data_IF_145021802224
#
_entry.id   IF_145021802224
#
_cell.length_a   1.000
_cell.length_b   1.000
_cell.length_c   1.000
_cell.angle_alpha   90.00
_cell.angle_beta   90.00
_cell.angle_gamma   90.00
#
_symmetry.space_group_name_H-M   'P 1'
#
loop_
_entity.id
_entity.type
_entity.pdbx_description
1 polymer ?
#
# COMPACT_ATOMS: atom_id res chain seq x y z
N UNK A 1 -2.38 -5.81 24.75
CA UNK A 1 -2.37 -7.53 25.52
C UNK A 1 -1.44 -7.99 25.89
N UNK A 2 -0.06 -7.16 26.17
CA UNK A 2 1.30 -7.42 26.98
C UNK A 2 0.71 -7.35 28.49
N UNK A 3 0.25 -5.87 28.42
CA UNK A 3 -0.25 -5.24 30.06
C UNK A 3 -1.61 -6.47 30.60
N UNK A 4 -1.91 -6.76 29.62
CA UNK A 4 -2.90 -7.91 30.41
C UNK A 4 -2.79 -8.94 31.27
N UNK A 5 -1.94 -9.50 30.34
CA UNK A 5 -0.76 -10.95 30.58
C UNK A 5 0.15 -10.69 32.30
N UNK A 6 0.67 -9.87 32.30
CA UNK A 6 1.88 -9.05 33.26
C UNK A 6 0.81 -8.62 34.24
N UNK A 7 -0.21 -8.40 34.08
CA UNK A 7 -1.11 -7.83 35.35
C UNK A 7 -2.25 -8.93 35.47
N UNK A 8 -3.07 -9.92 35.12
CA UNK A 8 -2.56 -11.57 35.61
C UNK A 8 -1.98 -12.06 36.06
N UNK A 9 -0.64 -12.58 35.47
CA UNK A 9 0.47 -12.77 36.15
C UNK A 9 0.99 -12.97 37.82
N UNK A 10 0.84 -11.16 38.03
CA UNK A 10 0.78 -10.55 39.07
C UNK A 10 -0.56 -11.24 39.87
N UNK A 11 -1.33 -11.07 39.55
CA UNK A 11 -2.39 -11.47 40.70
C UNK A 11 -2.67 -12.65 40.61
N UNK A 12 -2.17 -13.74 39.92
CA UNK A 12 -2.78 -15.02 40.32
C UNK A 12 -1.62 -16.00 41.89
N UNK A 13 -0.89 -15.12 41.64
CA UNK A 13 -0.34 -16.15 43.14
C UNK A 13 -0.75 -15.29 44.22
N UNK A 14 -1.64 -14.21 44.17
CA UNK A 14 -2.77 -13.69 45.49
C UNK A 14 -3.64 -14.35 45.47
N UNK A 15 -4.21 -15.22 43.97
CA UNK A 15 -5.32 -15.73 44.40
C UNK A 15 -5.28 -17.45 44.22
N UNK A 16 -4.21 -17.97 44.28
CA UNK A 16 -3.92 -19.25 44.54
C UNK A 16 -3.07 -19.62 46.00
N UNK A 17 -2.82 -18.82 46.86
CA UNK A 17 -2.24 -18.75 48.05
C UNK A 17 -2.88 -18.52 49.10
N UNK A 18 -3.90 -19.34 49.43
CA UNK A 18 -4.93 -19.22 50.42
C UNK A 18 -4.33 -20.08 51.79
N UNK A 19 -3.05 -20.07 51.86
CA UNK A 19 -3.12 -20.87 52.93
C UNK A 19 -1.39 -21.48 53.21
N UNK A 20 -0.71 -20.71 52.73
CA UNK A 20 1.11 -21.14 53.18
C UNK A 20 1.87 -20.40 52.62
N UNK A 21 3.07 -19.97 53.10
CA UNK A 21 3.96 -18.84 53.20
C UNK A 21 4.75 -19.13 51.91
N UNK A 22 4.87 -20.74 51.54
CA UNK A 22 6.00 -20.64 49.98
C UNK A 22 4.92 -19.74 48.51
N UNK A 23 5.68 -18.74 48.02
CA UNK A 23 5.53 -17.91 47.11
C UNK A 23 5.08 -18.93 45.92
N UNK A 24 4.46 -18.59 45.56
CA UNK A 24 3.85 -19.27 44.06
C UNK A 24 4.63 -18.41 43.32
N UNK A 25 5.64 -18.56 42.58
CA UNK A 25 6.14 -17.80 41.22
C UNK A 25 5.48 -18.21 39.77
N UNK A 26 4.75 -17.41 39.70
CA UNK A 26 3.96 -17.85 38.07
C UNK A 26 5.43 -17.47 37.24
N UNK A 27 6.14 -18.06 37.21
CA UNK A 27 7.40 -17.87 35.89
C UNK A 27 6.38 -18.19 34.41
N UNK A 28 6.13 -16.80 33.85
CA UNK A 28 5.58 -16.75 32.20
C UNK A 28 6.95 -17.13 31.94
N UNK A 29 7.22 -17.74 30.34
CA UNK A 29 8.21 -18.05 30.13
C UNK A 29 8.65 -16.79 29.54
N UNK A 30 9.20 -15.72 29.43
CA UNK A 30 9.76 -14.84 28.58
C UNK A 30 10.22 -14.96 27.67
N UNK A 31 11.34 -16.60 27.45
CA UNK A 31 11.84 -17.05 26.58
C UNK A 31 10.84 -17.27 24.75
N UNK A 32 9.51 -17.20 25.63
CA UNK A 32 7.96 -17.67 24.62
C UNK A 32 7.24 -16.56 24.20
N UNK A 33 7.51 -15.53 24.89
CA UNK A 33 6.79 -14.41 24.62
C UNK A 33 7.93 -13.29 23.53
N UNK A 34 9.16 -13.44 23.94
CA UNK A 34 10.14 -12.93 23.24
C UNK A 34 9.96 -13.61 21.72
N UNK A 35 10.02 -14.57 21.83
CA UNK A 35 9.99 -15.56 20.60
C UNK A 35 8.91 -15.28 19.64
N UNK A 36 7.84 -15.35 20.31
CA UNK A 36 6.33 -14.87 19.68
C UNK A 36 6.59 -13.40 18.79
N UNK A 37 7.16 -12.70 19.31
CA UNK A 37 7.55 -10.95 19.55
C UNK A 37 8.25 -11.26 18.25
N UNK A 38 9.19 -11.89 18.01
CA UNK A 38 10.42 -11.72 16.91
C UNK A 38 9.93 -12.71 15.38
N UNK A 39 8.84 -13.26 15.97
CA UNK A 39 8.33 -14.06 14.73
C UNK A 39 6.99 -13.38 14.06
N UNK A 40 6.24 -12.32 15.07
CA UNK A 40 5.21 -11.77 14.28
C UNK A 40 6.30 -10.37 13.56
N UNK A 41 7.13 -9.92 14.35
CA UNK A 41 8.09 -8.55 13.94
C UNK A 41 8.35 -9.29 12.18
N UNK A 42 9.32 -10.26 12.01
CA UNK A 42 9.69 -10.78 11.03
C UNK A 42 8.70 -10.98 10.13
N UNK A 43 7.30 -11.86 10.57
CA UNK A 43 6.39 -11.84 9.34
C UNK A 43 5.62 -10.70 8.36
N UNK A 44 5.92 -9.64 9.59
CA UNK A 44 5.49 -8.38 9.50
C UNK A 44 6.23 -7.35 8.58
N UNK A 45 7.20 -8.03 8.59
CA UNK A 45 8.58 -7.17 7.91
C UNK A 45 8.43 -7.73 6.37
N UNK A 46 8.36 -9.18 6.32
CA UNK A 46 7.95 -9.89 5.05
C UNK A 46 7.13 -9.47 4.58
N UNK A 47 5.77 -9.07 5.17
CA UNK A 47 4.50 -8.78 4.39
C UNK A 47 4.69 -7.35 3.96
N UNK A 48 5.31 -6.28 4.85
CA UNK A 48 5.76 -5.15 4.11
C UNK A 48 6.96 -4.87 2.75
N UNK A 49 7.83 -6.01 3.30
CA UNK A 49 8.58 -5.99 1.55
C UNK A 49 8.07 -6.81 0.52
N UNK A 50 6.62 -7.38 0.63
CA UNK A 50 6.04 -7.98 -0.27
C UNK A 50 5.08 -6.90 -1.12
N UNK A 51 4.09 -6.48 -0.13
CA UNK A 51 3.38 -5.23 -0.31
C UNK A 51 4.31 -3.57 -1.01
N UNK A 52 5.84 -3.78 -0.67
CA UNK A 52 6.53 -2.49 -1.22
C UNK A 52 6.64 -2.74 -2.75
N UNK A 53 7.24 -4.39 -2.94
CA UNK A 53 8.11 -4.54 -3.82
C UNK A 53 6.52 -4.80 -4.92
N UNK A 54 5.06 -5.12 -4.86
CA UNK A 54 4.28 -5.65 -5.11
C UNK A 54 3.52 -3.78 -5.97
N UNK A 55 4.16 -2.71 -4.92
CA UNK A 55 3.70 -1.22 -5.47
C UNK A 55 4.73 -1.31 -6.23
N UNK A 56 5.98 -1.27 -6.46
CA UNK A 56 6.56 -0.51 -7.28
C UNK A 56 6.61 -1.88 -8.61
N UNK A 57 6.18 -3.31 -8.70
CA UNK A 57 5.98 -3.53 -9.67
C UNK A 57 4.53 -3.23 -10.52
N UNK A 58 3.73 -2.84 -10.31
CA UNK A 58 1.98 -1.74 -10.02
C UNK A 58 2.62 -0.60 -10.40
N UNK A 59 3.21 0.37 -9.88
CA UNK A 59 4.19 1.55 -10.39
C UNK A 59 4.48 1.51 -11.81
N UNK A 60 5.62 0.47 -11.88
CA UNK A 60 6.17 0.63 -13.44
C UNK A 60 5.34 -0.02 -14.47
N UNK A 61 4.09 -0.70 -13.84
CA UNK A 61 2.80 -1.15 -14.88
C UNK A 61 2.09 0.01 -15.20
N UNK A 62 1.38 0.89 -14.75
CA UNK A 62 1.53 2.33 -14.37
C UNK A 62 2.33 3.46 -15.58
N UNK A 63 3.23 3.52 -15.63
CA UNK A 63 4.63 4.24 -16.23
C UNK A 63 4.70 3.41 -17.33
N UNK A 64 4.57 2.23 -17.94
CA UNK A 64 4.42 1.85 -19.08
C UNK A 64 3.27 2.13 -19.78
N UNK A 65 2.24 1.49 -19.42
CA UNK A 65 0.69 1.80 -19.68
C UNK A 65 0.66 3.47 -20.02
N UNK A 66 1.31 4.24 -19.31
CA UNK A 66 1.29 6.00 -19.59
C UNK A 66 1.67 6.50 -20.65
N UNK A 67 3.04 5.76 -20.78
CA UNK A 67 4.25 6.12 -21.72
C UNK A 67 3.67 5.28 -23.02
N UNK A 68 2.69 4.31 -23.35
CA UNK A 68 2.05 3.76 -24.46
C UNK A 68 0.96 4.91 -24.88
N UNK A 69 0.33 5.24 -23.95
CA UNK A 69 -1.02 6.39 -24.12
C UNK A 69 -0.34 7.60 -24.69
N UNK A 70 0.75 8.22 -24.20
CA UNK A 70 1.79 9.37 -24.36
C UNK A 70 2.15 9.36 -26.06
N UNK A 71 2.60 7.93 -26.35
CA UNK A 71 2.95 7.92 -27.79
C UNK A 71 1.90 7.55 -28.97
N UNK A 72 0.55 7.02 -28.76
CA UNK A 72 -0.69 6.61 -29.57
C UNK A 72 -1.16 8.31 -29.43
N UNK A 73 -1.07 8.78 -28.27
CA UNK A 73 -1.75 10.60 -28.23
C UNK A 73 -0.65 12.00 -28.48
N UNK A 74 0.26 11.48 -29.29
CA UNK A 74 1.38 12.32 -29.68
C UNK A 74 1.09 13.11 -30.81
N UNK A 75 0.24 12.96 -31.59
CA UNK A 75 -0.07 13.83 -32.99
C UNK A 75 -1.04 15.04 -31.78
N UNK A 76 -2.17 14.55 -31.01
CA UNK A 76 -3.06 15.40 -30.29
C UNK A 76 -2.11 16.36 -29.70
N UNK A 77 -1.49 15.95 -28.85
CA UNK A 77 -0.34 16.20 -27.94
C UNK A 77 0.46 17.64 -28.76
N UNK A 78 0.92 17.01 -30.25
CA UNK A 78 1.66 18.04 -31.50
C UNK A 78 0.70 19.07 -31.24
N UNK A 79 -0.74 19.16 -31.82
CA UNK A 79 -1.63 19.72 -32.27
C UNK A 79 -1.89 20.87 -30.97
N UNK A 80 -2.26 20.16 -30.06
CA UNK A 80 -1.92 21.01 -28.74
C UNK A 80 -1.20 22.28 -28.44
N UNK A 81 -0.16 21.63 -28.53
CA UNK A 81 1.32 22.48 -28.63
C UNK A 81 1.45 23.48 -29.20
N UNK A 82 0.68 23.24 -30.84
CA UNK A 82 1.06 24.13 -31.61
C UNK A 82 0.08 25.91 -31.59
N UNK A 83 -1.04 25.09 -30.77
CA UNK A 83 -2.39 26.22 -30.58
C UNK A 83 -1.93 26.66 -29.62
N UNK A 84 -0.56 26.72 -28.64
CA UNK A 84 -0.38 27.36 -27.66
C UNK A 84 -0.10 27.01 -26.21
N UNK A 85 -1.07 25.53 -26.27
CA UNK A 85 -0.83 24.97 -24.72
C UNK A 85 0.84 24.60 -24.23
N UNK A 86 0.50 25.23 -22.73
CA UNK A 86 2.01 25.35 -22.10
C UNK A 86 2.72 23.72 -21.68
N UNK A 87 3.89 23.45 -21.64
CA UNK A 87 4.24 22.30 -21.41
C UNK A 87 3.73 21.71 -19.65
N UNK A 88 3.64 22.31 -19.20
CA UNK A 88 3.31 22.12 -17.80
C UNK A 88 1.58 21.75 -18.01
N UNK A 89 0.51 22.57 -19.10
CA UNK A 89 -0.61 22.52 -18.63
C UNK A 89 -0.80 20.82 -19.63
N UNK A 90 0.10 20.09 -20.51
CA UNK A 90 0.33 19.02 -20.92
C UNK A 90 0.44 18.41 -20.07
N UNK A 91 1.33 18.28 -19.17
CA UNK A 91 1.93 17.26 -17.99
C UNK A 91 1.18 17.27 -16.90
N UNK A 92 0.42 18.59 -16.66
CA UNK A 92 -0.53 18.09 -15.49
C UNK A 92 -2.01 17.27 -15.91
N UNK A 93 -2.19 17.25 -17.41
CA UNK A 93 -3.44 16.61 -17.57
C UNK A 93 -2.94 14.92 -17.80
N UNK A 94 -1.57 14.46 -17.65
CA UNK A 94 -1.06 13.23 -17.92
C UNK A 94 -0.67 12.87 -16.38
N UNK A 95 -0.42 13.57 -15.02
CA UNK A 95 -0.31 13.98 -13.65
C UNK A 95 -2.07 12.91 -13.13
N UNK A 96 -2.82 14.22 -13.41
CA UNK A 96 -4.19 13.53 -13.01
C UNK A 96 -4.32 12.49 -13.78
N UNK A 97 -4.37 12.21 -14.80
CA UNK A 97 -4.78 10.82 -15.11
C UNK A 97 -4.23 9.83 -14.39
N UNK A 98 -2.73 9.94 -14.47
CA UNK A 98 -2.21 9.07 -13.25
C UNK A 98 -3.05 8.47 -12.13
N UNK A 99 -3.21 10.08 -11.28
CA UNK A 99 -3.63 9.63 -10.66
C UNK A 99 -5.37 9.37 -10.17
N UNK A 100 -6.11 9.23 -11.38
CA UNK A 100 -7.20 8.94 -11.78
C UNK A 100 -7.10 7.27 -11.08
N UNK A 101 -5.80 7.00 -12.16
CA UNK A 101 -5.66 5.44 -12.26
C UNK A 101 -5.25 5.19 -10.64
N UNK A 102 -4.24 5.81 -9.97
CA UNK A 102 -4.24 5.61 -8.60
C UNK A 102 -5.35 5.21 -7.62
N UNK A 103 -6.35 6.30 -7.85
CA UNK A 103 -7.90 6.18 -6.97
C UNK A 103 -8.62 5.12 -7.53
N UNK A 104 -8.55 5.07 -8.67
CA UNK A 104 -9.54 3.48 -9.18
C UNK A 104 -8.64 2.18 -8.93
N UNK A 105 -7.28 2.01 -8.71
CA UNK A 105 -6.90 1.11 -8.78
C UNK A 105 -6.66 0.76 -6.81
N UNK A 106 -6.55 1.86 -5.73
CA UNK A 106 -6.23 1.98 -4.91
C UNK A 106 -7.91 1.59 -4.05
N UNK A 107 -9.03 2.17 -4.53
CA UNK A 107 -10.23 1.26 -4.27
C UNK A 107 -10.52 0.23 -4.64
N UNK A 108 -10.11 -0.39 -5.79
CA UNK A 108 -9.88 -1.60 -6.05
C UNK A 108 -9.35 -2.76 -5.12
N UNK A 109 -8.00 -2.30 -5.42
CA UNK A 109 -7.02 -2.92 -4.28
C UNK A 109 -7.76 -3.06 -2.90
N UNK A 110 -8.34 -1.97 -2.09
CA UNK A 110 -9.09 -1.75 -0.69
C UNK A 110 -9.71 -2.71 -0.68
N UNK A 111 -11.32 -2.83 -1.43
CA UNK A 111 -12.53 -3.53 -1.61
C UNK A 111 -11.78 -5.06 -2.08
N UNK A 112 -10.87 -5.16 -3.00
CA UNK A 112 -10.33 -6.42 -2.85
C UNK A 112 -9.81 -7.43 -1.61
N UNK A 113 -9.21 -6.68 -0.82
CA UNK A 113 -8.26 -7.12 -0.12
C UNK A 113 -9.49 -7.08 1.43
N UNK A 114 -10.20 -6.32 1.88
CA UNK A 114 -11.48 -6.71 2.13
C UNK A 114 -12.15 -7.80 1.81
N UNK A 115 -12.70 -8.28 0.58
CA UNK A 115 -12.89 -9.61 0.26
C UNK A 115 -12.17 -10.65 0.41
N UNK A 116 -11.21 -10.68 0.73
CA UNK A 116 -10.13 -11.60 0.75
C UNK A 116 -9.94 -12.02 2.08
N UNK A 117 -10.30 -11.00 3.05
CA UNK A 117 -10.07 -11.40 4.65
C UNK A 117 -11.52 -11.86 4.98
N UNK A 118 -12.63 -11.24 4.30
CA UNK A 118 -14.34 -12.14 4.71
C UNK A 118 -14.15 -13.61 3.77
N UNK A 119 -14.15 -13.59 2.87
CA UNK A 119 -13.85 -14.67 2.18
C UNK A 119 -13.25 -16.10 3.29
N UNK A 120 -11.35 -15.94 3.51
CA UNK A 120 -10.93 -16.68 4.37
C UNK A 120 -11.15 -16.58 5.72
N UNK A 121 -11.72 -15.49 6.18
CA UNK A 121 -12.67 -15.90 7.78
C UNK A 121 -13.92 -16.89 7.48
N UNK A 122 -14.57 -16.65 6.73
CA UNK A 122 -15.91 -17.36 6.45
C UNK A 122 -15.42 -19.22 6.33
N UNK A 123 -14.34 -19.00 5.23
CA UNK A 123 -13.81 -20.41 5.46
C UNK A 123 -12.92 -20.84 6.10
N UNK A 124 -12.31 -20.49 7.27
CA UNK A 124 -11.64 -21.37 7.88
C UNK A 124 -12.06 -20.78 9.51
N UNK A 125 -13.43 -20.39 9.64
CA UNK A 125 -13.73 -19.97 10.52
C UNK A 125 -13.13 -18.81 11.85
N UNK A 126 -12.65 -17.83 11.25
CA UNK A 126 -11.70 -16.79 12.15
C UNK A 126 -12.45 -15.89 12.20
N UNK A 127 -12.45 -14.91 13.11
CA UNK A 127 -12.83 -13.97 13.53
C UNK A 127 -12.52 -12.87 12.41
N UNK A 128 -12.82 -11.93 11.47
CA UNK A 128 -12.31 -10.89 10.83
C UNK A 128 -12.34 -9.64 11.37
N UNK A 129 -10.71 -9.35 11.53
CA UNK A 129 -10.33 -7.95 11.93
C UNK A 129 -10.34 -7.32 11.32
N UNK A 130 -10.80 -5.99 10.77
CA UNK A 130 -10.34 -4.65 9.87
C UNK A 130 -9.68 -3.72 10.98
N UNK A 131 -8.08 -3.52 10.24
CA UNK A 131 -7.49 -2.31 10.80
C UNK A 131 -7.72 -1.08 9.91
N UNK A 132 -8.53 -0.63 9.96
CA UNK A 132 -9.10 0.60 9.21
C UNK A 132 -8.04 1.54 8.65
N UNK A 133 -6.98 2.08 9.37
CA UNK A 133 -5.71 2.92 9.57
C UNK A 133 -4.96 2.22 8.53
N UNK A 134 -4.82 0.81 8.52
CA UNK A 134 -3.83 0.11 7.81
C UNK A 134 -4.70 0.13 6.17
N UNK A 135 -5.61 -0.09 5.81
CA UNK A 135 -6.50 0.33 4.83
C UNK A 135 -6.11 1.76 3.96
N UNK A 136 -5.96 2.78 4.71
CA UNK A 136 -5.91 4.37 4.71
C UNK A 136 -4.68 4.41 4.29
N UNK A 137 -3.66 4.14 4.95
CA UNK A 137 -2.33 3.44 4.43
C UNK A 137 -2.09 3.34 3.16
N UNK A 138 -2.32 2.08 3.23
CA UNK A 138 -2.05 0.71 1.84
C UNK A 138 -3.06 1.69 0.60
N UNK A 139 -3.99 2.69 0.75
CA UNK A 139 -4.86 3.43 -0.57
C UNK A 139 -3.64 4.18 -0.56
N UNK A 140 -3.46 5.53 0.40
CA UNK A 140 -2.40 6.57 0.41
C UNK A 140 -1.18 6.41 -0.28
N UNK A 141 -0.49 5.10 0.08
CA UNK A 141 0.21 4.79 -0.81
C UNK A 141 0.82 4.68 -2.14
N UNK A 142 -0.30 3.42 -2.60
CA UNK A 142 -0.82 3.11 -3.83
C UNK A 142 -1.06 4.92 -4.75
N UNK A 143 -1.78 5.75 -3.79
CA UNK A 143 -2.10 7.20 -4.39
C UNK A 143 -0.10 7.56 -4.56
N UNK A 144 0.75 7.60 -3.96
CA UNK A 144 1.92 8.42 -3.96
C UNK A 144 2.38 7.70 -5.09
N UNK A 145 2.31 6.19 -5.21
CA UNK A 145 3.21 5.61 -6.52
C UNK A 145 2.76 5.43 -7.41
N UNK A 146 1.50 6.15 -7.53
CA UNK A 146 0.82 6.01 -9.47
C UNK A 146 1.33 7.62 -9.63
N UNK A 147 1.08 8.44 -8.69
CA UNK A 147 1.39 10.02 -9.20
C UNK A 147 3.46 9.62 -9.49
N UNK A 148 4.12 9.49 -9.01
CA UNK A 148 5.72 9.07 -9.12
C UNK A 148 5.87 8.27 -10.34
N UNK A 149 5.04 7.59 -10.26
CA UNK A 149 5.14 6.42 -11.88
C UNK A 149 4.42 7.42 -12.97
N UNK A 150 3.71 8.46 -13.06
CA UNK A 150 2.78 9.28 -13.88
C UNK A 150 3.77 9.83 -14.20
N UNK A 151 4.62 10.84 -13.21
CA UNK A 151 5.63 12.02 -13.40
C UNK A 151 6.69 11.66 -14.74
N UNK A 152 6.87 10.32 -15.07
CA UNK A 152 8.06 9.69 -15.94
C UNK A 152 7.22 10.46 -17.63
N UNK A 153 5.83 9.56 -18.15
CA UNK A 153 5.82 9.34 -19.00
C UNK A 153 4.69 11.32 -19.18
N UNK A 154 4.46 11.86 -18.24
CA UNK A 154 3.97 13.21 -18.00
C UNK A 154 4.97 13.93 -18.18
N UNK A 155 6.04 14.22 -18.18
CA UNK A 155 7.57 14.83 -18.77
C UNK A 155 7.69 14.81 -20.32
N UNK A 156 7.93 13.00 -20.45
CA UNK A 156 7.99 12.87 -22.02
C UNK A 156 6.89 13.81 -22.96
N UNK A 157 5.86 13.11 -22.39
CA UNK A 157 4.73 13.94 -23.25
C UNK A 157 4.88 15.36 -23.29
N UNK A 158 5.22 16.41 -22.20
CA UNK A 158 5.15 17.73 -22.42
C UNK A 158 6.64 18.48 -22.82
N UNK A 159 7.25 17.76 -23.12
CA UNK A 159 9.24 17.62 -24.24
C UNK A 159 8.53 17.27 -25.41
N UNK A 160 7.53 16.82 -25.93
CA UNK A 160 7.07 16.67 -27.49
C UNK A 160 7.22 17.76 -28.28
N UNK A 161 8.11 17.66 -29.27
CA UNK A 161 8.17 18.85 -30.54
C UNK A 161 6.89 18.80 -31.29
N UNK A 162 6.30 19.68 -31.95
CA UNK A 162 4.95 19.75 -32.47
C UNK A 162 5.37 19.28 -33.99
N UNK A 163 6.85 19.91 -34.52
CA UNK A 163 7.37 19.66 -35.86
C UNK A 163 7.68 18.05 -35.87
N UNK A 164 8.13 17.27 -34.99
CA UNK A 164 8.56 15.98 -35.12
C UNK A 164 7.26 15.46 -35.02
N UNK A 165 6.09 15.73 -34.46
CA UNK A 165 4.56 14.72 -34.54
C UNK A 165 4.69 14.75 -35.47
N UNK A 166 4.08 16.19 -36.27
CA UNK A 166 3.52 16.31 -37.69
C UNK A 166 4.00 15.60 -38.77
N UNK A 167 5.51 15.13 -38.81
CA UNK A 167 6.16 14.30 -39.65
C UNK A 167 6.01 12.70 -39.85
N UNK A 168 5.19 12.17 -38.41
CA UNK A 168 5.29 10.75 -38.32
C UNK A 168 3.68 10.18 -38.60
N UNK A 169 2.89 11.46 -39.22
CA UNK A 169 1.58 11.09 -39.50
C UNK A 169 0.94 11.27 -41.14
#
# INVERSE_FOLDING_TARGET
TEGTVDSTANALPVAINLGGNEGVTVAVPSDLLEAQGAVDTTLRNILFLMGGLALLVGGVGIANVMSISVIQRSGEIGIRRALGHTKVTIAMQFVLEALFVGVLGGLAGVLAGVGVIYLVSAVLGWIATLNIPLFLVAGGMALIVSVIAGLYPAWKAARLEPLETLRLG
#
